data_IF_294347832988
#
_entry.id   IF_294347832988
#
_cell.length_a   1.000
_cell.length_b   1.000
_cell.length_c   1.000
_cell.angle_alpha   90.00
_cell.angle_beta   90.00
_cell.angle_gamma   90.00
#
_symmetry.space_group_name_H-M   'P 1'
#
loop_
_entity.id
_entity.type
_entity.pdbx_description
1 polymer ?
#
# COMPACT_ATOMS: atom_id res chain seq x y z
N UNK A 1 -12.10 -1.09 -27.58
CA UNK A 1 -11.53 -1.14 -28.66
C UNK A 1 -11.86 -0.86 -29.95
N UNK A 2 -11.23 -0.29 -30.54
CA UNK A 2 -12.40 -0.02 -32.24
C UNK A 2 -12.36 -0.91 -32.99
N UNK A 3 -13.90 -0.77 -33.28
CA UNK A 3 -14.67 -2.16 -34.16
C UNK A 3 -14.43 -2.10 -35.89
N UNK A 4 -13.07 -1.81 -35.75
CA UNK A 4 -12.55 -1.82 -37.04
C UNK A 4 -13.22 -3.26 -38.17
N UNK A 5 -13.26 -4.21 -37.58
CA UNK A 5 -14.04 -5.45 -38.61
C UNK A 5 -15.60 -5.35 -38.81
N UNK A 6 -16.30 -4.68 -37.73
CA UNK A 6 -17.79 -4.36 -38.13
C UNK A 6 -18.24 -2.92 -38.92
N UNK A 7 -17.23 -2.15 -38.86
CA UNK A 7 -17.34 -1.01 -39.26
C UNK A 7 -17.07 -1.40 -41.09
N UNK A 8 -15.99 -2.02 -41.63
CA UNK A 8 -15.86 -2.56 -43.30
C UNK A 8 -17.24 -3.35 -43.54
N UNK A 9 -17.84 -4.14 -42.55
CA UNK A 9 -19.12 -4.75 -43.13
C UNK A 9 -19.81 -3.82 -43.24
N UNK A 10 -20.51 -2.93 -41.92
CA UNK A 10 -21.53 -2.12 -41.92
C UNK A 10 -21.42 -1.16 -43.30
N UNK A 11 -20.15 -0.70 -43.84
CA UNK A 11 -19.99 0.24 -44.96
C UNK A 11 -20.62 -0.74 -45.85
N UNK A 12 -19.80 -1.67 -45.73
CA UNK A 12 -19.57 -2.58 -47.03
C UNK A 12 -21.42 -3.53 -47.47
N UNK A 13 -22.51 -3.07 -46.57
CA UNK A 13 -23.55 -3.01 -46.67
C UNK A 13 -24.52 -2.47 -47.35
N UNK A 14 -24.03 -1.32 -46.22
CA UNK A 14 -24.77 -0.05 -47.37
C UNK A 14 -24.06 0.16 -48.42
N UNK A 15 -23.45 -0.07 -48.86
CA UNK A 15 -22.42 -0.08 -50.32
C UNK A 15 -22.57 -1.56 -51.11
N UNK A 16 -23.19 -1.95 -51.58
CA UNK A 16 -23.26 -3.23 -52.69
C UNK A 16 -22.81 -3.00 -53.56
N UNK A 17 -21.52 -4.06 -54.07
CA UNK A 17 -20.54 -4.40 -54.73
C UNK A 17 -19.38 -4.56 -54.05
N UNK A 18 -18.24 -4.83 -55.40
CA UNK A 18 -17.20 -5.25 -55.10
C UNK A 18 -16.24 -3.94 -55.27
N UNK A 19 -15.67 -3.45 -53.65
CA UNK A 19 -14.89 -2.28 -53.73
C UNK A 19 -13.70 -2.28 -53.40
N UNK A 20 -12.63 -1.49 -53.97
CA UNK A 20 -10.89 -1.52 -53.36
C UNK A 20 -10.97 -1.15 -52.01
N UNK A 21 -10.13 -1.08 -51.42
CA UNK A 21 -9.65 -0.59 -50.14
C UNK A 21 -9.74 0.27 -49.78
N UNK A 22 -9.49 1.51 -50.92
CA UNK A 22 -9.54 2.83 -50.96
C UNK A 22 -10.75 3.48 -51.16
N UNK A 23 -11.35 3.12 -51.94
CA UNK A 23 -13.06 3.13 -51.92
C UNK A 23 -13.69 3.55 -50.83
N UNK A 24 -13.07 1.91 -50.04
CA UNK A 24 -14.06 1.49 -48.34
C UNK A 24 -13.45 2.81 -47.34
N UNK A 25 -12.10 3.16 -47.33
CA UNK A 25 -11.19 3.57 -46.53
C UNK A 25 -11.92 5.38 -46.74
N UNK A 26 -11.65 5.99 -48.11
CA UNK A 26 -12.17 7.03 -47.98
C UNK A 26 -13.58 7.24 -47.86
N UNK A 27 -14.33 6.25 -48.21
CA UNK A 27 -15.95 6.25 -48.14
C UNK A 27 -16.02 6.38 -46.17
N UNK A 28 -15.07 5.97 -45.53
CA UNK A 28 -15.44 5.86 -44.08
C UNK A 28 -14.74 6.89 -43.62
N UNK A 29 -14.28 8.07 -44.48
CA UNK A 29 -13.56 9.18 -43.94
C UNK A 29 -11.91 9.22 -43.15
N UNK A 30 -11.61 7.87 -43.85
CA UNK A 30 -10.14 7.95 -43.21
C UNK A 30 -9.23 8.43 -44.11
N UNK A 31 -8.40 9.47 -43.80
CA UNK A 31 -7.37 10.06 -44.75
C UNK A 31 -6.02 9.16 -45.05
N UNK A 32 -5.75 9.48 -46.35
CA UNK A 32 -4.22 9.21 -46.60
C UNK A 32 -3.35 9.60 -45.89
N UNK A 33 -2.29 8.08 -45.31
CA UNK A 33 -2.02 8.48 -44.15
C UNK A 33 -1.95 8.00 -42.86
N UNK A 34 -3.40 7.81 -42.70
CA UNK A 34 -3.78 8.21 -41.29
C UNK A 34 -3.27 6.89 -40.42
N UNK A 35 -2.76 6.50 -39.20
CA UNK A 35 -2.43 5.66 -38.52
C UNK A 35 -3.75 4.37 -38.74
N UNK A 36 -4.74 4.78 -38.75
CA UNK A 36 -6.15 3.94 -38.61
C UNK A 36 -6.05 2.87 -39.96
N UNK A 37 -5.32 2.86 -41.27
CA UNK A 37 -5.78 3.04 -42.14
C UNK A 37 -5.01 0.84 -41.99
N UNK A 38 -4.01 1.02 -41.39
CA UNK A 38 -3.33 -0.55 -41.01
C UNK A 38 -4.60 -1.10 -40.56
N UNK A 39 -5.07 -0.76 -39.15
CA UNK A 39 -5.72 -1.64 -38.55
C UNK A 39 -7.16 -2.03 -39.68
N UNK A 40 -7.30 -1.19 -40.74
CA UNK A 40 -8.81 -1.30 -41.55
C UNK A 40 -8.16 -2.43 -42.43
N UNK A 41 -6.80 -2.85 -43.00
CA UNK A 41 -6.73 -3.01 -44.03
C UNK A 41 -6.61 -4.23 -43.12
N UNK A 42 -6.11 -4.62 -41.88
CA UNK A 42 -6.04 -5.91 -41.22
C UNK A 42 -7.54 -6.89 -40.89
N UNK A 43 -8.34 -5.85 -41.28
CA UNK A 43 -9.73 -6.01 -40.52
C UNK A 43 -10.52 -6.42 -41.63
N UNK A 44 -9.85 -6.18 -42.65
CA UNK A 44 -10.64 -6.69 -44.15
C UNK A 44 -10.19 -8.04 -44.70
N UNK A 45 -9.08 -8.30 -44.22
CA UNK A 45 -8.26 -9.60 -44.17
C UNK A 45 -8.85 -10.33 -43.61
N UNK A 46 -8.77 -9.97 -42.06
CA UNK A 46 -9.75 -11.00 -41.21
C UNK A 46 -11.26 -11.77 -41.57
N UNK A 47 -11.82 -10.32 -41.50
CA UNK A 47 -13.54 -10.71 -42.48
C UNK A 47 -13.17 -11.26 -43.91
N UNK A 48 -12.35 -11.64 -44.38
CA UNK A 48 -12.36 -12.40 -45.62
C UNK A 48 -11.65 -13.58 -45.32
N UNK A 49 -10.91 -13.81 -44.42
CA UNK A 49 -10.32 -15.32 -44.12
C UNK A 49 -11.68 -16.17 -42.76
N UNK A 50 -12.36 -15.13 -42.26
CA UNK A 50 -13.58 -15.78 -41.89
C UNK A 50 -14.75 -16.21 -42.77
N UNK A 51 -15.13 -15.68 -44.11
CA UNK A 51 -16.20 -15.92 -44.77
C UNK A 51 -17.14 -14.57 -44.82
N UNK A 52 -16.82 -13.44 -44.30
CA UNK A 52 -17.90 -12.63 -44.23
C UNK A 52 -18.04 -11.95 -45.16
N UNK A 53 -16.71 -11.68 -45.68
CA UNK A 53 -16.23 -11.25 -47.03
C UNK A 53 -15.51 -11.74 -48.16
N UNK A 54 -16.29 -11.30 -49.41
CA UNK A 54 -15.34 -11.96 -50.47
C UNK A 54 -14.74 -11.22 -51.29
N UNK A 55 -13.19 -11.53 -51.69
CA UNK A 55 -12.41 -11.08 -52.23
C UNK A 55 -12.22 -11.38 -53.55
N UNK A 56 -12.22 -10.10 -54.37
CA UNK A 56 -12.36 -10.21 -56.13
C UNK A 56 -10.79 -9.42 -56.54
N UNK A 57 -10.36 -10.44 -57.46
CA UNK A 57 -8.99 -9.74 -57.69
C UNK A 57 -8.05 -10.24 -57.25
N UNK A 58 -6.96 -10.12 -57.57
CA UNK A 58 -5.19 -9.87 -56.93
C UNK A 58 -4.39 -8.70 -57.14
N UNK A 59 -3.94 -8.30 -56.04
CA UNK A 59 -3.08 -6.96 -56.26
C UNK A 59 -3.24 -5.74 -56.14
N UNK A 60 -3.57 -4.79 -57.27
CA UNK A 60 -3.96 -3.23 -57.27
C UNK A 60 -5.44 -3.67 -57.42
N UNK A 61 -5.22 -4.74 -58.01
CA UNK A 61 -7.06 -4.80 -58.16
C UNK A 61 -7.93 -5.43 -57.31
N UNK A 62 -7.44 -5.64 -56.13
CA UNK A 62 -8.49 -6.44 -55.22
C UNK A 62 -9.65 -5.39 -54.78
N UNK A 63 -10.66 -6.35 -54.88
CA UNK A 63 -11.95 -5.51 -54.08
C UNK A 63 -12.54 -6.83 -53.19
N UNK A 64 -13.35 -5.68 -52.53
CA UNK A 64 -14.02 -6.88 -51.56
C UNK A 64 -15.41 -6.33 -51.23
N UNK A 65 -16.51 -7.30 -50.93
CA UNK A 65 -18.00 -7.20 -51.67
C UNK A 65 -18.68 -7.73 -50.17
N UNK A 66 -19.43 -7.40 -49.66
CA UNK A 66 -19.94 -7.68 -48.56
C UNK A 66 -20.88 -9.21 -48.42
N UNK A 67 -20.67 -10.83 -47.96
CA UNK A 67 -21.00 -11.51 -48.10
C UNK A 67 -22.47 -12.23 -47.17
N UNK A 68 -21.77 -11.95 -45.76
CA UNK A 68 -22.97 -12.52 -44.50
C UNK A 68 -22.42 -12.12 -43.62
N UNK A 69 -23.28 -11.74 -42.30
CA UNK A 69 -23.04 -11.47 -41.16
C UNK A 69 -22.06 -12.43 -40.24
N UNK A 70 -21.32 -11.86 -39.69
CA UNK A 70 -21.24 -13.12 -37.93
C UNK A 70 -22.09 -13.63 -37.79
N UNK A 71 -21.89 -14.87 -37.09
CA UNK A 71 -23.19 -15.05 -36.30
C UNK A 71 -23.19 -14.23 -35.00
N UNK A 72 -24.54 -14.11 -34.45
CA UNK A 72 -24.98 -13.38 -33.31
C UNK A 72 -24.00 -13.54 -32.32
N UNK A 73 -22.73 -12.95 -31.75
CA UNK A 73 -22.23 -13.46 -30.43
C UNK A 73 -23.31 -13.60 -29.28
N UNK A 74 -23.90 -14.96 -28.65
CA UNK A 74 -24.38 -15.04 -27.64
C UNK A 74 -23.40 -14.10 -26.50
N UNK A 75 -24.15 -13.07 -26.90
CA UNK A 75 -24.05 -12.19 -25.80
C UNK A 75 -24.38 -11.46 -24.37
N UNK A 76 -25.40 -13.08 -23.77
CA UNK A 76 -25.88 -12.99 -22.89
C UNK A 76 -24.45 -13.56 -21.81
N UNK A 77 -24.19 -13.25 -20.76
CA UNK A 77 -23.11 -14.07 -19.81
C UNK A 77 -24.27 -16.07 -20.21
N UNK A 78 -23.16 -16.74 -20.28
CA UNK A 78 -23.62 -17.76 -20.30
C UNK A 78 -24.70 -18.27 -19.19
N UNK A 79 -25.59 -18.92 -19.10
CA UNK A 79 -26.25 -18.84 -17.88
C UNK A 79 -25.03 -19.89 -16.57
N UNK A 80 -24.14 -20.75 -17.00
CA UNK A 80 -23.32 -21.38 -16.21
C UNK A 80 -22.29 -20.00 -15.67
N UNK A 81 -21.91 -18.94 -16.36
CA UNK A 81 -21.21 -18.25 -15.67
C UNK A 81 -21.91 -17.05 -14.98
N UNK A 82 -23.05 -17.00 -15.23
CA UNK A 82 -23.97 -15.78 -13.97
C UNK A 82 -24.43 -16.67 -12.88
N UNK A 83 -24.67 -18.33 -13.10
CA UNK A 83 -24.25 -19.09 -11.92
C UNK A 83 -23.39 -19.57 -11.26
N UNK A 84 -22.22 -19.53 -11.90
CA UNK A 84 -21.23 -19.42 -11.34
C UNK A 84 -20.39 -18.71 -10.23
N UNK A 85 -20.95 -17.58 -10.81
CA UNK A 85 -20.73 -15.98 -10.26
C UNK A 85 -21.37 -15.81 -9.12
N UNK A 86 -22.75 -16.61 -8.93
CA UNK A 86 -23.83 -16.34 -7.95
C UNK A 86 -23.61 -17.45 -6.78
N UNK A 87 -22.68 -18.63 -6.86
CA UNK A 87 -21.95 -19.75 -6.31
C UNK A 87 -20.95 -19.14 -5.73
N UNK A 88 -20.16 -18.45 -6.33
CA UNK A 88 -19.10 -17.55 -5.61
C UNK A 88 -19.40 -16.77 -5.29
N UNK A 89 -20.16 -15.59 -5.02
CA UNK A 89 -20.82 -14.90 -3.98
C UNK A 89 -21.49 -15.48 -2.61
N UNK A 90 -22.28 -16.76 -3.17
CA UNK A 90 -22.50 -17.75 -2.07
C UNK A 90 -21.29 -17.74 -0.90
N UNK A 91 -20.87 -18.22 -1.50
CA UNK A 91 -19.15 -19.18 -0.90
C UNK A 91 -18.16 -17.62 -0.16
N UNK A 92 -18.28 -16.52 -1.20
CA UNK A 92 -17.35 -15.89 -0.54
C UNK A 92 -18.39 -15.19 1.21
N UNK A 93 -19.58 -15.40 0.89
CA UNK A 93 -20.58 -14.24 1.92
C UNK A 93 -20.29 -15.84 3.24
N UNK A 94 -20.06 -16.96 2.96
CA UNK A 94 -19.78 -17.98 4.07
C UNK A 94 -18.68 -17.76 4.41
N UNK A 95 -17.58 -17.72 3.40
CA UNK A 95 -15.99 -17.76 4.65
C UNK A 95 -16.28 -16.04 4.87
N UNK A 96 -17.26 -14.99 4.49
CA UNK A 96 -16.87 -14.06 5.68
C UNK A 96 -18.05 -14.29 6.94
N UNK A 97 -18.13 -15.13 7.23
CA UNK A 97 -19.24 -15.43 9.06
C UNK A 97 -20.13 -15.24 8.44
N UNK A 98 -20.61 -15.25 7.28
CA UNK A 98 -22.39 -14.79 7.08
C UNK A 98 -22.75 -13.20 7.56
N UNK A 99 -21.46 -11.98 7.59
CA UNK A 99 -21.31 -11.20 8.05
C UNK A 99 -21.53 -10.30 6.54
N UNK A 100 -22.20 -9.18 6.79
CA UNK A 100 -22.13 -7.92 5.36
C UNK A 100 -21.14 -6.85 5.66
N UNK A 101 -21.06 -6.07 4.45
CA UNK A 101 -19.82 -5.33 5.02
C UNK A 101 -19.92 -4.21 5.20
N UNK A 102 -21.48 -3.72 5.46
CA UNK A 102 -21.99 -3.24 6.38
C UNK A 102 -21.61 -3.70 7.85
N UNK A 103 -22.07 -4.29 8.52
CA UNK A 103 -22.21 -5.21 9.61
C UNK A 103 -20.53 -4.63 10.11
N UNK A 104 -19.27 -5.41 9.10
CA UNK A 104 -18.63 -5.52 9.44
C UNK A 104 -17.57 -4.12 9.99
N UNK A 105 -18.14 -2.98 8.79
CA UNK A 105 -17.97 -1.58 9.34
C UNK A 105 -18.49 -0.73 10.42
N UNK A 106 -19.29 -1.29 11.16
CA UNK A 106 -19.98 -0.81 12.72
C UNK A 106 -19.20 -1.44 13.52
N UNK A 107 -18.95 -2.97 13.59
CA UNK A 107 -17.52 -3.32 14.26
C UNK A 107 -16.78 -2.86 14.55
N UNK A 108 -15.91 -2.97 13.36
CA UNK A 108 -14.36 -1.34 12.94
C UNK A 108 -14.77 -0.36 13.52
N UNK A 109 -15.86 0.13 13.51
CA UNK A 109 -16.20 1.52 13.93
C UNK A 109 -16.02 1.26 15.45
N UNK A 110 -16.74 0.57 16.20
CA UNK A 110 -17.00 0.35 17.99
C UNK A 110 -15.54 -0.16 18.38
N UNK A 111 -14.43 -1.25 17.70
CA UNK A 111 -13.85 -1.20 18.15
C UNK A 111 -12.39 -0.09 18.02
N UNK A 112 -12.54 1.23 17.15
CA UNK A 112 -12.01 2.25 17.02
C UNK A 112 -12.51 3.04 17.95
N UNK A 113 -13.35 3.02 18.34
CA UNK A 113 -13.91 3.71 19.25
C UNK A 113 -13.06 3.67 20.46
N UNK A 114 -13.22 2.41 20.82
CA UNK A 114 -12.99 1.54 22.45
C UNK A 114 -11.44 2.02 22.11
N UNK A 115 -10.77 1.99 21.28
CA UNK A 115 -9.35 2.19 21.12
C UNK A 115 -9.40 3.66 21.39
N UNK A 116 -9.79 4.49 21.30
CA UNK A 116 -9.58 5.93 21.39
C UNK A 116 -9.90 6.23 22.43
N UNK A 117 -11.07 5.41 23.28
CA UNK A 117 -11.44 5.60 24.82
C UNK A 117 -9.88 5.12 25.43
N UNK A 118 -9.39 4.26 25.43
CA UNK A 118 -8.47 3.57 26.05
C UNK A 118 -6.84 4.65 26.56
N UNK A 119 -6.87 5.09 24.62
CA UNK A 119 -5.56 6.09 24.82
C UNK A 119 -5.97 7.68 25.35
N UNK A 120 -7.70 8.23 24.91
CA UNK A 120 -7.75 9.05 25.88
C UNK A 120 -7.51 9.00 27.66
N UNK A 121 -7.61 7.74 28.31
CA UNK A 121 -7.50 7.36 29.55
C UNK A 121 -5.94 7.17 29.86
N UNK A 122 -5.21 6.76 28.81
CA UNK A 122 -3.75 6.82 29.08
C UNK A 122 -3.13 8.28 29.31
N UNK A 123 -3.76 8.89 28.19
CA UNK A 123 -2.78 10.05 28.45
C UNK A 123 -3.33 11.43 29.47
N UNK A 124 -4.83 10.86 29.97
CA UNK A 124 -5.15 11.67 31.14
C UNK A 124 -4.33 11.30 32.46
N UNK A 125 -4.14 9.48 32.70
CA UNK A 125 -3.00 8.96 33.89
C UNK A 125 -1.52 9.58 33.20
N UNK A 126 -1.22 9.82 32.47
CA UNK A 126 0.46 10.34 31.81
C UNK A 126 0.08 11.87 32.53
N UNK A 127 -0.95 12.70 32.62
CA UNK A 127 -0.55 13.97 32.43
C UNK A 127 -1.16 13.91 34.26
N UNK A 128 -1.63 13.37 35.02
CA UNK A 128 -1.66 13.19 36.31
C UNK A 128 -0.33 13.19 36.96
N UNK A 129 0.21 12.01 36.14
CA UNK A 129 1.65 11.67 36.99
C UNK A 129 2.64 13.11 36.47
N UNK A 130 2.48 13.98 35.34
CA UNK A 130 3.16 14.66 35.15
C UNK A 130 3.00 16.45 36.10
N UNK A 131 1.82 16.86 36.13
CA UNK A 131 1.46 17.46 37.18
C UNK A 131 2.06 17.06 38.78
N UNK A 132 2.20 15.87 39.22
CA UNK A 132 2.28 15.20 40.81
C UNK A 132 4.00 15.77 40.42
N UNK A 133 4.74 15.07 39.51
CA UNK A 133 6.66 15.50 39.34
C UNK A 133 6.57 16.95 39.57
N UNK A 134 5.93 17.72 38.52
CA UNK A 134 6.53 18.94 38.84
C UNK A 134 6.04 19.58 40.09
N UNK A 135 4.54 19.10 40.57
CA UNK A 135 4.56 19.72 42.10
C UNK A 135 5.64 19.41 43.04
N UNK A 136 5.98 17.97 42.48
CA UNK A 136 7.50 17.68 43.59
C UNK A 136 8.51 18.38 43.30
N UNK A 137 8.79 18.42 42.09
CA UNK A 137 9.83 19.45 41.68
C UNK A 137 9.79 21.11 42.51
N UNK A 138 9.03 21.68 42.00
CA UNK A 138 8.64 23.01 42.61
C UNK A 138 9.33 22.91 44.36
N UNK A 139 8.87 21.73 44.77
CA UNK A 139 8.98 21.54 46.15
C UNK A 139 10.34 21.75 46.79
N UNK A 140 11.28 20.71 45.75
CA UNK A 140 12.44 20.30 45.98
C UNK A 140 13.55 20.98 45.35
N UNK A 141 12.92 22.36 44.62
CA UNK A 141 14.03 23.34 44.31
C UNK A 141 15.02 24.24 45.10
N UNK A 142 16.17 23.62 45.23
CA UNK A 142 17.35 24.37 46.27
C UNK A 142 17.25 26.00 46.01
N UNK A 143 17.29 26.58 47.10
CA UNK A 143 17.97 28.23 46.76
C UNK A 143 18.54 28.65 45.42
N UNK A 144 18.24 29.27 44.71
CA UNK A 144 19.49 29.81 44.24
C UNK A 144 20.43 30.07 44.69
N UNK A 145 21.68 29.51 44.04
CA UNK A 145 23.02 29.95 44.87
C UNK A 145 23.09 31.57 44.61
N UNK A 146 24.22 32.19 45.83
CA UNK A 146 24.06 33.67 45.59
C UNK A 146 25.13 33.99 44.57
N UNK A 147 25.03 34.86 43.76
CA UNK A 147 25.16 35.13 42.35
C UNK A 147 26.90 35.98 43.20
N UNK A 148 28.28 35.89 42.50
CA UNK A 148 29.69 36.61 43.13
C UNK A 148 28.97 37.97 43.22
N UNK A 149 29.49 38.83 43.73
CA UNK A 149 29.26 40.46 43.41
C UNK A 149 30.47 40.85 43.07
N UNK A 150 30.74 41.42 41.67
CA UNK A 150 31.47 41.73 41.51
C UNK A 150 32.08 43.02 42.49
N UNK A 151 33.57 42.88 42.62
CA UNK A 151 34.14 43.90 43.15
C UNK A 151 34.77 45.52 42.32
N UNK A 152 34.32 46.71 42.90
CA UNK A 152 34.89 47.87 42.12
C UNK A 152 36.23 47.73 41.78
N UNK A 153 36.82 46.86 42.06
CA UNK A 153 38.50 46.91 41.58
C UNK A 153 38.54 45.94 40.53
N UNK A 154 37.78 44.97 40.29
CA UNK A 154 37.97 44.43 39.11
C UNK A 154 38.07 42.79 39.19
N UNK A 155 38.44 42.69 40.45
CA UNK A 155 38.36 41.14 40.98
C UNK A 155 37.09 40.36 41.56
N UNK A 156 36.74 39.33 40.90
CA UNK A 156 35.90 38.39 42.01
C UNK A 156 36.36 38.24 43.09
N UNK A 157 35.61 37.98 44.21
CA UNK A 157 35.99 37.29 45.77
C UNK A 157 35.06 36.37 45.53
N UNK A 158 35.68 35.05 45.91
CA UNK A 158 34.72 33.42 46.09
C UNK A 158 34.88 33.53 47.19
N UNK A 159 34.23 34.01 48.43
CA UNK A 159 34.05 33.25 49.74
C UNK A 159 34.13 31.92 50.10
N UNK A 160 35.37 31.27 49.89
CA UNK A 160 34.90 29.65 50.28
C UNK A 160 34.98 30.06 51.71
N UNK A 161 34.41 29.00 52.27
CA UNK A 161 34.06 28.39 53.52
C UNK A 161 35.35 27.12 53.51
N UNK A 162 36.09 27.26 54.34
CA UNK A 162 37.33 26.31 54.77
C UNK A 162 36.19 25.02 55.19
N UNK A 163 35.80 24.27 54.75
CA UNK A 163 34.84 22.89 55.29
C UNK A 163 34.89 21.94 54.58
N UNK A 164 35.51 21.10 55.03
CA UNK A 164 35.01 18.99 54.91
C UNK A 164 35.23 18.46 53.76
N UNK A 165 36.14 17.47 54.10
CA UNK A 165 36.34 16.05 53.28
C UNK A 165 36.37 16.08 51.84
N UNK A 166 37.35 15.40 51.54
CA UNK A 166 37.96 14.72 50.22
C UNK A 166 36.27 14.06 49.86
N UNK A 167 35.73 13.95 48.49
CA UNK A 167 35.01 13.51 47.81
C UNK A 167 35.80 11.79 47.97
N UNK A 168 34.86 10.70 48.14
CA UNK A 168 35.80 9.17 47.86
C UNK A 168 35.72 9.21 46.39
N UNK A 169 36.82 8.54 45.65
CA UNK A 169 37.01 8.44 44.61
C UNK A 169 35.99 7.46 43.99
N UNK A 170 35.85 7.64 42.64
CA UNK A 170 34.40 7.41 42.61
C UNK A 170 34.92 5.76 41.68
N UNK A 171 34.23 4.64 41.96
CA UNK A 171 34.31 3.71 42.30
C UNK A 171 34.86 3.34 40.34
N UNK A 172 36.45 2.20 39.86
CA UNK A 172 36.76 2.31 38.75
C UNK A 172 35.58 1.76 37.71
N UNK A 173 35.36 2.40 36.72
CA UNK A 173 34.93 1.68 35.27
C UNK A 173 35.12 0.85 35.38
N UNK A 174 34.46 -0.27 35.30
CA UNK A 174 34.25 -2.00 35.50
C UNK A 174 34.53 -2.42 33.67
N UNK A 175 35.13 -2.99 33.37
CA UNK A 175 35.38 -2.93 31.87
C UNK A 175 33.70 -3.41 30.95
N UNK A 176 33.72 -3.10 30.07
CA UNK A 176 32.51 -3.41 29.42
C UNK A 176 32.70 -5.03 29.35
N UNK A 177 32.17 -5.63 29.84
CA UNK A 177 32.13 -6.83 29.38
C UNK A 177 31.45 -7.54 27.76
N UNK A 178 32.21 -7.93 27.08
CA UNK A 178 31.98 -7.80 25.49
C UNK A 178 31.21 -9.17 25.14
N UNK A 179 31.07 -9.91 26.36
CA UNK A 179 29.81 -11.10 25.52
C UNK A 179 28.61 -11.27 27.25
N UNK A 180 27.74 -11.79 26.84
CA UNK A 180 26.42 -12.15 27.87
C UNK A 180 27.43 -12.64 29.19
N UNK A 181 27.83 -14.07 28.94
CA UNK A 181 28.47 -14.68 30.15
C UNK A 181 29.16 -13.97 31.23
N UNK A 182 30.35 -13.16 30.20
CA UNK A 182 31.23 -11.96 30.79
C UNK A 182 30.29 -11.42 31.84
N UNK A 183 29.31 -10.79 30.86
CA UNK A 183 28.38 -9.95 31.94
C UNK A 183 27.92 -10.66 33.17
N UNK A 184 27.16 -11.55 33.09
CA UNK A 184 26.67 -12.51 34.22
C UNK A 184 27.15 -12.62 35.58
N UNK A 185 28.68 -13.53 35.14
CA UNK A 185 29.77 -13.65 35.91
C UNK A 185 30.72 -12.37 36.77
N UNK A 186 29.89 -11.07 35.98
CA UNK A 186 30.73 -9.55 36.93
C UNK A 186 29.31 -9.26 37.70
N UNK A 187 27.86 -9.91 37.89
CA UNK A 187 27.49 -9.93 39.05
C UNK A 187 26.17 -9.03 38.13
N UNK A 188 25.88 -9.07 36.75
CA UNK A 188 25.06 -8.49 36.03
C UNK A 188 23.58 -8.97 36.11
N UNK A 189 22.76 -8.72 36.18
CA UNK A 189 21.17 -9.45 36.31
C UNK A 189 20.91 -8.89 34.84
N UNK A 190 20.53 -10.16 34.48
CA UNK A 190 19.57 -9.81 33.17
C UNK A 190 18.10 -9.85 32.83
N UNK A 191 17.26 -9.29 33.37
CA UNK A 191 15.83 -8.94 32.77
C UNK A 191 14.99 -9.95 31.71
N UNK A 192 14.85 -10.78 32.12
CA UNK A 192 13.90 -11.78 31.01
C UNK A 192 12.71 -10.95 30.78
N UNK A 193 12.44 -10.05 29.92
CA UNK A 193 11.10 -9.76 29.54
C UNK A 193 10.79 -10.92 29.35
N UNK A 194 8.93 -11.12 30.21
CA UNK A 194 7.68 -11.93 29.59
C UNK A 194 7.49 -12.13 28.16
N UNK A 195 7.13 -13.06 27.57
CA UNK A 195 6.78 -13.07 26.29
C UNK A 195 7.68 -13.23 25.35
N UNK A 196 9.29 -13.23 25.33
CA UNK A 196 10.44 -13.63 24.61
C UNK A 196 10.65 -15.08 24.71
N UNK A 197 10.20 -16.13 24.36
CA UNK A 197 11.17 -17.45 24.04
C UNK A 197 12.29 -17.61 23.33
N UNK A 198 13.74 -16.76 24.25
CA UNK A 198 14.53 -17.07 23.79
C UNK A 198 15.02 -18.82 22.92
N UNK A 199 14.89 -19.05 21.61
CA UNK A 199 14.83 -20.19 21.01
C UNK A 199 16.40 -20.43 20.89
N UNK A 200 16.74 -21.91 21.96
CA UNK A 200 17.81 -22.23 22.43
C UNK A 200 18.33 -23.34 21.55
N UNK A 201 18.81 -23.42 20.22
CA UNK A 201 19.20 -24.90 19.85
C UNK A 201 19.89 -25.44 20.14
N UNK A 202 19.20 -26.80 20.78
CA UNK A 202 19.56 -28.24 21.73
C UNK A 202 21.54 -28.29 21.17
N UNK A 203 22.42 -28.42 21.84
CA UNK A 203 23.51 -29.16 21.45
C UNK A 203 23.75 -30.22 22.14
N UNK A 204 22.73 -31.24 22.11
CA UNK A 204 22.82 -32.54 21.90
C UNK A 204 22.50 -33.52 20.50
N UNK A 205 23.21 -33.02 20.41
CA UNK A 205 23.28 -34.03 18.91
C UNK A 205 24.67 -33.46 18.61
N UNK A 206 25.77 -34.14 18.43
CA UNK A 206 27.11 -33.84 17.81
C UNK A 206 27.78 -35.42 18.57
#
# INVERSE_FOLDING_TARGET
>A
MKNYPGRVREWLKAHPGAHTPQVILDGMGVAAGAKPRRPYCSAMKDNTDAGYLQRTGRGRRTAYAFVSEPPARNTGPSESRVEKHRAYMRQRHINNGGRTLAERREDEALRKALRLDRIAAQKAERAVIRERRKAQRVRARPAPKPRPKVSPAGYTVIATRLAAAKPEPAPPLRPRAQTVDEFIRTGGRVIRLPGIEQYIPDRCRA
#
